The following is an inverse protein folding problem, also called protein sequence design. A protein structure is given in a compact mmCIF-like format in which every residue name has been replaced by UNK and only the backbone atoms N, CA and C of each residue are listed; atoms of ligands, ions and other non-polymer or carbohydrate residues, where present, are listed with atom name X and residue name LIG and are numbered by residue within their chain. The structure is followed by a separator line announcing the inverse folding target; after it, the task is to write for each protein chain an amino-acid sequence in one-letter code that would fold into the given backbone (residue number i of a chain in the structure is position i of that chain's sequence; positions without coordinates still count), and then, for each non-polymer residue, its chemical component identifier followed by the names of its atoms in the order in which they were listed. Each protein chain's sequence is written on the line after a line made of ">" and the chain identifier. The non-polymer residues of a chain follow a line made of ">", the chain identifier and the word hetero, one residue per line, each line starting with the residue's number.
data_IF_876823577449
#
_entry.id   IF_876823577449
#
_cell.length_a   1.000
_cell.length_b   1.000
_cell.length_c   1.000
_cell.angle_alpha   90.00
_cell.angle_beta   90.00
_cell.angle_gamma   90.00
#
_symmetry.space_group_name_H-M   'P 1'
#
loop_
_entity.id
_entity.type
_entity.pdbx_description
1 polymer ?
#
# COMPACT_ATOMS: atom_id res chain seq x y z
N UNK A 1 13.69 16.44 15.65
CA UNK A 1 12.61 15.99 14.99
C UNK A 1 11.43 15.13 15.36
N UNK A 2 9.88 15.75 15.31
CA UNK A 2 9.08 14.83 16.15
C UNK A 2 8.87 13.45 15.47
N UNK A 3 8.33 12.44 15.79
CA UNK A 3 8.29 11.03 15.33
C UNK A 3 7.14 11.43 13.38
N UNK A 4 5.69 11.79 14.00
CA UNK A 4 5.08 12.40 12.36
C UNK A 4 5.65 12.93 11.58
N UNK A 5 6.61 14.06 12.04
CA UNK A 5 7.63 14.92 10.72
C UNK A 5 8.40 13.84 10.13
N UNK A 6 8.52 12.66 10.60
CA UNK A 6 9.17 11.92 10.20
C UNK A 6 8.66 10.73 9.08
N UNK A 7 7.93 10.44 9.62
CA UNK A 7 6.93 9.24 9.25
C UNK A 7 5.75 10.54 7.47
N UNK A 8 5.65 11.31 7.89
CA UNK A 8 5.10 12.63 7.05
C UNK A 8 5.74 12.88 6.00
N UNK A 9 7.03 13.46 6.15
CA UNK A 9 7.90 13.56 5.31
C UNK A 9 8.59 12.46 4.32
N UNK A 10 8.49 11.17 4.81
CA UNK A 10 8.56 9.98 4.02
C UNK A 10 7.51 9.41 3.21
N UNK A 11 6.17 9.60 4.09
CA UNK A 11 4.67 8.91 3.11
C UNK A 11 4.85 10.53 1.81
N UNK A 12 5.18 11.16 2.19
CA UNK A 12 5.44 12.44 0.47
C UNK A 12 6.05 12.21 -0.26
N UNK A 13 7.44 11.75 0.36
CA UNK A 13 8.26 11.34 -0.69
C UNK A 13 8.24 9.96 -1.45
N UNK A 14 7.61 9.23 -0.65
CA UNK A 14 7.17 7.80 -1.71
C UNK A 14 5.39 8.52 -2.43
N UNK A 15 4.76 8.91 -2.00
CA UNK A 15 3.72 9.67 -3.03
C UNK A 15 4.11 10.45 -4.11
N UNK A 16 5.33 11.01 -3.58
CA UNK A 16 5.66 12.51 -4.75
C UNK A 16 6.13 12.01 -6.22
N UNK A 17 7.07 10.73 -5.66
CA UNK A 17 7.46 9.60 -6.89
C UNK A 17 6.81 9.03 -7.46
N UNK A 18 5.47 8.83 -7.82
CA UNK A 18 4.46 7.36 -8.11
C UNK A 18 3.39 7.90 -8.31
N UNK A 19 3.07 7.11 -9.27
CA UNK A 19 1.64 7.01 -10.34
C UNK A 19 0.51 6.53 -9.29
N UNK A 20 -0.87 7.48 -9.30
CA UNK A 20 -1.86 6.98 -8.95
C UNK A 20 -2.59 5.65 -8.48
N UNK A 21 -2.20 4.76 -9.38
CA UNK A 21 -2.47 3.19 -9.23
C UNK A 21 -1.09 2.22 -8.14
N UNK A 22 0.41 3.02 -8.47
CA UNK A 22 0.57 2.04 -7.11
C UNK A 22 0.76 3.16 -5.19
N UNK A 23 0.27 4.13 -5.44
CA UNK A 23 -1.23 4.65 -4.45
C UNK A 23 -2.20 3.84 -4.00
N UNK A 24 -2.87 3.60 -5.37
CA UNK A 24 -3.57 2.81 -4.89
C UNK A 24 -3.42 1.00 -4.06
N UNK A 25 -2.20 0.58 -4.79
CA UNK A 25 -1.66 -0.44 -4.58
C UNK A 25 -1.50 -0.60 -2.62
N UNK A 26 -1.09 0.60 -2.11
CA UNK A 26 -0.18 0.44 -1.25
C UNK A 26 -1.92 0.74 -0.32
N UNK A 27 -2.62 1.78 -0.30
CA UNK A 27 -3.97 2.06 0.47
C UNK A 27 -4.34 0.10 0.34
N UNK A 28 -4.60 -0.17 -0.31
CA UNK A 28 -4.92 -2.01 -0.17
C UNK A 28 -4.48 -2.79 0.66
N UNK A 29 -2.52 -2.62 0.44
CA UNK A 29 -1.91 -3.08 1.77
C UNK A 29 -2.07 -3.30 2.88
N UNK A 30 -2.47 -1.70 3.17
CA UNK A 30 -2.63 -1.26 4.54
C UNK A 30 -4.18 -1.76 4.87
N UNK A 31 -5.06 -1.67 4.12
CA UNK A 31 -6.20 -2.34 4.73
C UNK A 31 -5.99 -4.42 4.78
N UNK A 32 -5.31 -4.72 3.99
CA UNK A 32 -4.65 -6.07 4.29
C UNK A 32 -4.10 -6.39 5.48
N UNK A 33 -3.28 -5.18 6.17
CA UNK A 33 -1.91 -5.44 7.14
C UNK A 33 -3.57 -4.86 8.44
N UNK A 34 -5.00 -4.48 8.07
CA UNK A 34 -5.84 -3.92 9.26
C UNK A 34 -5.23 -2.85 9.58
N UNK A 35 -4.61 -2.11 9.16
CA UNK A 35 -4.25 -0.67 9.38
C UNK A 35 -5.07 0.22 9.09
N UNK A 36 -5.66 -0.17 8.00
CA UNK A 36 -7.00 0.97 7.66
C UNK A 36 -8.20 -0.27 7.87
N UNK A 37 -9.15 0.59 7.96
CA UNK A 37 -10.65 -0.15 7.71
C UNK A 37 -11.52 0.24 5.85
N UNK A 38 -12.21 -0.34 5.79
CA UNK A 38 -12.20 -0.90 4.65
C UNK A 38 -13.25 0.92 4.15
N UNK A 39 -13.81 2.05 4.85
CA UNK A 39 -14.62 2.36 4.97
C UNK A 39 -13.34 3.60 4.69
N UNK A 40 -12.49 3.75 5.54
CA UNK A 40 -11.24 4.81 5.56
C UNK A 40 -10.42 4.62 4.17
N UNK A 41 -9.85 3.25 3.99
CA UNK A 41 -9.33 2.86 2.69
C UNK A 41 -9.81 4.18 1.50
N UNK A 42 -11.29 3.45 1.43
CA UNK A 42 -12.25 4.47 0.25
C UNK A 42 -12.43 5.82 0.56
N UNK A 43 -12.49 6.46 1.54
CA UNK A 43 -12.42 8.15 1.60
C UNK A 43 -10.73 8.51 1.14
N UNK A 44 -9.34 7.53 1.62
CA UNK A 44 -7.89 7.67 1.05
C UNK A 44 -8.47 7.64 -0.55
N UNK A 45 -8.47 6.80 -1.45
CA UNK A 45 -8.79 6.80 -2.42
C UNK A 45 -9.28 7.95 -3.40
N UNK A 46 -10.32 8.40 -2.35
CA UNK A 46 -11.37 10.40 -2.96
C UNK A 46 -10.76 11.16 -2.40
N UNK A 47 -9.49 11.10 -2.04
CA UNK A 47 -8.87 12.15 -1.58
C UNK A 47 -7.96 13.04 -2.88
N UNK A 48 -8.23 14.80 -3.41
CA UNK A 48 -7.79 14.81 -4.67
C UNK A 48 -6.41 15.34 -4.23
N UNK A 49 -5.94 15.72 -2.67
CA UNK A 49 -4.96 16.73 -2.64
C UNK A 49 -4.00 15.37 -2.04
N UNK A 50 -2.66 15.19 -2.44
CA UNK A 50 -1.81 14.04 -2.01
C UNK A 50 -0.98 14.45 -0.89
N UNK A 51 -0.85 15.98 -0.30
CA UNK A 51 -0.59 16.18 1.02
C UNK A 51 -1.34 15.24 1.74
N UNK A 52 -3.07 15.68 1.59
CA UNK A 52 -3.67 15.92 2.82
C UNK A 52 -3.79 13.87 2.89
N UNK A 53 -3.53 13.30 1.98
CA UNK A 53 -3.18 11.81 1.94
C UNK A 53 -2.19 11.45 2.35
N UNK A 54 -1.42 12.15 2.80
CA UNK A 54 0.16 12.30 2.59
C UNK A 54 -0.24 12.33 4.65
N UNK A 55 -0.92 12.97 5.09
CA UNK A 55 -1.33 12.86 6.14
C UNK A 55 -2.01 12.51 7.24
N UNK A 56 -2.94 11.68 6.30
CA UNK A 56 -4.02 10.89 6.38
C UNK A 56 -3.58 9.19 7.15
N UNK A 57 -2.49 9.27 6.07
CA UNK A 57 -1.93 7.95 6.08
C UNK A 57 -1.05 8.17 6.96
N UNK A 58 0.04 9.14 7.36
CA UNK A 58 0.85 9.28 8.46
C UNK A 58 0.33 9.41 9.98
N UNK A 59 -0.95 9.53 9.64
CA UNK A 59 -1.61 9.59 11.03
C UNK A 59 -1.65 8.33 11.43
N UNK A 60 -2.45 7.76 10.51
CA UNK A 60 -2.96 6.12 10.56
C UNK A 60 -1.81 5.32 11.10
N UNK A 61 -0.67 5.21 10.79
CA UNK A 61 0.68 4.63 10.94
C UNK A 61 1.18 5.03 12.44
N UNK A 62 1.36 6.04 12.53
CA UNK A 62 1.51 7.18 14.14
C UNK A 62 0.38 6.52 15.21
N UNK A 63 -0.58 6.45 14.97
CA UNK A 63 -1.53 5.67 15.68
C UNK A 63 -1.68 3.94 16.18
N UNK A 64 -1.61 3.14 14.67
CA UNK A 64 -1.15 1.75 15.11
C UNK A 64 0.13 1.23 15.32
N UNK A 65 1.18 2.30 15.51
CA UNK A 65 2.61 2.01 16.28
C UNK A 65 3.21 1.52 15.42
N UNK A 66 3.74 2.90 14.39
CA UNK A 66 4.84 2.17 13.15
C UNK A 66 4.72 0.98 13.22
N UNK A 67 3.98 0.44 12.55
CA UNK A 67 4.26 -1.18 11.74
C UNK A 67 5.99 -0.90 10.41
N UNK A 68 6.48 -1.71 10.75
CA UNK A 68 8.12 -1.78 10.58
C UNK A 68 7.89 -0.90 9.21
N UNK A 69 8.54 -0.10 9.06
CA UNK A 69 8.65 0.65 8.04
C UNK A 69 9.67 0.08 6.85
N UNK A 70 10.26 -0.70 6.96
CA UNK A 70 11.42 -1.74 6.62
C UNK A 70 10.16 -2.69 5.96
N UNK A 71 8.77 -3.52 6.70
CA UNK A 71 8.09 -4.27 6.03
C UNK A 71 7.44 -3.59 4.99
N UNK A 72 6.76 -2.48 5.30
CA UNK A 72 5.93 -1.46 4.35
C UNK A 72 7.03 -1.20 2.90
N UNK A 73 8.22 -0.85 3.12
CA UNK A 73 8.83 -0.45 2.21
C UNK A 73 9.25 -1.25 1.13
N UNK A 74 9.30 -3.10 1.93
CA UNK A 74 9.65 -3.99 1.46
C UNK A 74 7.92 -4.79 0.69
N UNK A 75 6.76 -4.52 1.58
CA UNK A 75 5.75 -4.49 0.56
C UNK A 75 5.21 -4.34 -0.30
N UNK A 76 5.72 -2.69 -0.50
CA UNK A 76 5.68 -1.89 -1.39
C UNK A 76 6.77 -2.46 -2.37
N UNK A 77 7.99 -2.77 -2.77
CA UNK A 77 8.88 -2.84 -3.33
C UNK A 77 8.48 -4.36 -4.43
N UNK A 78 7.44 -5.30 -3.65
CA UNK A 78 7.01 -6.48 -4.26
C UNK A 78 5.87 -5.94 -5.11
N UNK A 79 5.22 -4.90 -4.46
CA UNK A 79 3.93 -4.17 -5.39
C UNK A 79 4.64 -3.39 -6.57
N UNK A 80 5.85 -3.35 -6.86
CA UNK A 80 6.48 -2.83 -8.09
C UNK A 80 7.36 -3.92 -8.79
N UNK A 81 7.35 -4.85 -8.52
CA UNK A 81 7.17 -6.29 -9.65
C UNK A 81 5.72 -6.44 -10.27
N UNK A 82 6.15 -6.14 -11.67
CA UNK A 82 5.05 -6.59 -12.18
C UNK A 82 4.71 -8.26 -12.03
N UNK A 83 3.79 -8.42 -11.57
CA UNK A 83 3.02 -9.74 -11.07
C UNK A 83 2.96 -10.71 -12.73
N UNK A 84 3.93 -11.06 -13.03
CA UNK A 84 4.18 -12.35 -14.05
C UNK A 84 4.21 -13.18 -13.45
N UNK A 85 3.47 -14.24 -13.52
CA UNK A 85 3.58 -15.72 -12.94
C UNK A 85 2.42 -15.76 -11.75
N UNK A 86 1.15 -15.58 -11.72
CA UNK A 86 0.58 -16.92 -11.34
C UNK A 86 -0.20 -17.03 -12.19
N UNK A 87 0.12 -17.67 -13.67
CA UNK A 87 -0.89 -18.95 -13.95
C UNK A 87 -1.21 -19.68 -13.56
N UNK A 88 -2.09 -20.12 -12.59
CA UNK A 88 -2.61 -21.53 -12.51
C UNK A 88 -2.51 -22.40 -13.61
N UNK A 89 -1.12 -23.15 -13.97
CA UNK A 89 -1.12 -24.50 -15.00
C UNK A 89 -1.75 -25.51 -14.20
N UNK A 90 -3.46 -25.37 -14.69
CA UNK A 90 -3.74 -26.77 -14.40
C UNK A 90 -4.22 -27.27 -15.75
N UNK A 91 -3.41 -27.73 -16.32
CA UNK A 91 -3.35 -29.26 -17.32
C UNK A 91 -2.86 -30.13 -17.03
N UNK A 92 -3.46 -30.56 -15.47
CA UNK A 92 -2.84 -31.92 -15.23
C UNK A 92 -4.02 -32.46 -16.21
N UNK A 93 -3.65 -34.04 -16.74
CA UNK A 93 -3.98 -35.26 -17.35
C UNK A 93 -5.74 -35.55 -17.34
N UNK A 94 -6.05 -35.75 -18.69
CA UNK A 94 -5.77 -37.45 -18.70
C UNK A 94 -7.34 -37.89 -19.83
N UNK A 95 -6.87 -38.85 -20.50
CA UNK A 95 -7.64 -39.76 -20.80
C UNK A 95 -9.10 -39.73 -22.25
N UNK A 96 -8.79 -41.19 -22.87
CA UNK A 96 -9.55 -41.46 -23.81
C UNK A 96 -11.15 -41.14 -23.82
N UNK A 97 -11.56 -41.39 -25.08
CA UNK A 97 -12.68 -42.15 -25.75
C UNK A 97 -12.37 -42.10 -27.30
#
# INVERSE_FOLDING_TARGET
>A
MSHFQSILTRVQTLLSSRQPSQVQAFLDHLLEEQLLSKEYHCALLQEPDGEALARKISLTLLEKGDPDWVFLWWAWSELQAPEVERDLDCSGHNGKW
#
